data_IF_273653283108
#
_entry.id   IF_273653283108
#
_cell.length_a   1.000
_cell.length_b   1.000
_cell.length_c   1.000
_cell.angle_alpha   90.00
_cell.angle_beta   90.00
_cell.angle_gamma   90.00
#
_symmetry.space_group_name_H-M   'P 1'
#
loop_
_entity.id
_entity.type
_entity.pdbx_description
1 polymer ?
#
# COMPACT_ATOMS: atom_id res chain seq x y z
N UNK A 1 19.01 -10.92 -1.98
CA UNK A 1 17.89 -10.17 -1.99
C UNK A 1 16.79 -11.48 -1.14
N UNK A 2 16.07 -10.29 -0.27
CA UNK A 2 15.01 -11.36 0.34
C UNK A 2 13.82 -10.62 -0.19
N UNK A 3 12.52 -11.31 -0.37
CA UNK A 3 11.05 -11.08 -0.84
C UNK A 3 10.14 -11.78 -0.06
N UNK A 4 9.00 -11.03 0.15
CA UNK A 4 7.80 -10.93 0.87
C UNK A 4 6.49 -10.11 -0.13
N UNK A 5 6.01 -11.25 -0.05
CA UNK A 5 3.98 -10.56 -0.08
C UNK A 5 3.23 -10.44 1.11
N UNK A 6 1.91 -9.48 0.82
CA UNK A 6 0.95 -9.52 1.73
C UNK A 6 -0.35 -8.69 0.99
N UNK A 7 -1.46 -9.10 1.16
CA UNK A 7 -2.62 -8.72 0.93
C UNK A 7 -3.10 -8.03 1.88
N UNK A 8 -3.60 -6.05 1.37
CA UNK A 8 -4.27 -5.18 1.80
C UNK A 8 -5.78 -5.09 1.97
N UNK A 9 -6.31 -5.19 2.66
CA UNK A 9 -7.94 -5.11 2.20
C UNK A 9 -8.46 -4.17 3.04
N UNK A 10 -9.49 -3.37 2.12
CA UNK A 10 -10.52 -2.42 2.78
C UNK A 10 -11.77 -2.48 2.79
N UNK A 11 -13.16 -2.36 3.31
CA UNK A 11 -14.54 -2.32 3.07
C UNK A 11 -14.70 -0.89 3.32
N UNK A 12 -15.77 -0.27 2.53
CA UNK A 12 -16.37 0.84 2.85
C UNK A 12 -17.87 0.77 3.42
N UNK A 13 -18.37 0.71 4.75
CA UNK A 13 -19.06 0.66 6.06
C UNK A 13 -19.95 2.73 5.64
N UNK A 14 -21.09 2.63 5.30
CA UNK A 14 -22.27 3.75 5.18
C UNK A 14 -22.41 4.09 4.13
N UNK A 15 -23.54 4.29 3.25
CA UNK A 15 -23.78 5.46 2.07
C UNK A 15 -23.76 6.82 2.05
N UNK A 16 -22.52 7.18 0.81
CA UNK A 16 -21.97 8.48 0.66
C UNK A 16 -22.84 8.60 -0.27
N UNK A 17 -23.97 9.94 0.39
CA UNK A 17 -25.43 10.49 -0.57
C UNK A 17 -25.22 10.92 -1.68
N UNK A 18 -24.36 10.79 -2.63
CA UNK A 18 -23.71 12.05 -3.78
C UNK A 18 -23.05 10.74 -4.67
N UNK A 19 -22.49 9.87 -4.47
CA UNK A 19 -21.71 9.59 -5.31
C UNK A 19 -21.99 7.91 -5.05
N UNK A 20 -22.37 7.05 -6.28
CA UNK A 20 -22.35 5.70 -6.61
C UNK A 20 -20.73 5.14 -6.82
N UNK A 21 -19.86 5.82 -7.25
CA UNK A 21 -18.65 5.56 -7.41
C UNK A 21 -17.55 6.55 -7.12
N UNK A 22 -16.61 6.59 -6.57
CA UNK A 22 -15.92 7.42 -5.86
C UNK A 22 -14.25 6.51 -5.98
N UNK A 23 -13.20 7.45 -5.80
CA UNK A 23 -11.75 7.03 -6.14
C UNK A 23 -11.53 7.15 -4.46
N UNK A 24 -10.64 5.82 -3.98
CA UNK A 24 -9.44 5.83 -2.99
C UNK A 24 -8.39 6.02 -3.38
N UNK A 25 -7.43 6.35 -2.83
CA UNK A 25 -5.73 6.01 -3.31
C UNK A 25 -5.28 5.82 -2.03
N UNK A 26 -4.37 4.75 -2.43
CA UNK A 26 -4.22 4.02 -1.04
C UNK A 26 -2.48 4.87 -1.10
N UNK A 27 -2.22 4.88 0.39
CA UNK A 27 -0.14 5.36 -0.02
C UNK A 27 0.55 4.39 1.04
N UNK A 28 0.68 3.09 1.07
CA UNK A 28 1.82 2.23 1.55
C UNK A 28 2.69 2.86 1.34
N UNK A 29 3.48 2.45 2.68
CA UNK A 29 4.69 2.88 3.35
C UNK A 29 5.08 2.10 4.23
N UNK A 30 6.09 1.71 4.24
CA UNK A 30 7.21 1.77 5.99
C UNK A 30 6.93 2.44 6.79
N UNK A 31 6.66 2.18 7.98
CA UNK A 31 5.95 3.32 9.71
C UNK A 31 7.73 3.24 10.13
N UNK A 32 8.48 4.21 9.53
CA UNK A 32 9.81 4.22 10.25
C UNK A 32 10.00 5.42 10.32
N UNK A 33 11.43 5.96 11.21
CA UNK A 33 11.65 7.11 11.41
C UNK A 33 12.96 7.73 10.93
N UNK A 34 13.35 7.12 9.95
CA UNK A 34 14.83 7.38 8.89
C UNK A 34 15.12 7.00 8.09
N UNK A 35 15.23 5.80 7.46
CA UNK A 35 15.71 4.64 6.27
C UNK A 35 14.99 3.91 5.83
N UNK A 36 13.90 3.40 4.85
CA UNK A 36 13.12 2.53 4.84
C UNK A 36 14.31 1.46 4.28
N UNK A 37 13.98 0.06 4.86
CA UNK A 37 14.37 -1.31 4.54
C UNK A 37 13.88 -1.57 3.60
N UNK A 38 12.66 -1.13 2.94
CA UNK A 38 11.89 -1.94 1.94
C UNK A 38 11.84 -1.01 0.58
N UNK A 39 11.45 -1.97 -0.36
CA UNK A 39 11.19 -1.44 -1.76
C UNK A 39 9.87 -2.57 -2.14
N UNK A 40 8.51 -1.42 -2.47
CA UNK A 40 7.67 -1.81 -3.43
C UNK A 40 7.99 -2.10 -4.74
N UNK A 41 7.75 -3.68 -5.09
CA UNK A 41 7.25 -3.79 -7.21
C UNK A 41 6.47 -3.11 -7.70
N UNK A 42 7.19 -2.13 -8.66
CA UNK A 42 6.27 -1.23 -9.38
C UNK A 42 5.93 -2.12 -10.53
N UNK A 43 4.58 -2.62 -11.23
CA UNK A 43 4.73 -3.65 -12.15
C UNK A 43 4.67 -3.16 -13.42
N UNK A 44 5.09 -1.56 -13.46
CA UNK A 44 4.87 -0.77 -14.86
C UNK A 44 6.32 -0.54 -14.83
N UNK A 45 6.94 -0.22 -13.92
CA UNK A 45 8.34 0.15 -13.93
C UNK A 45 9.37 -0.51 -13.12
N UNK A 46 9.85 -1.76 -13.69
CA UNK A 46 10.37 -2.94 -13.01
C UNK A 46 11.64 -2.48 -12.11
N UNK A 47 12.00 -1.59 -12.92
CA UNK A 47 13.86 -0.87 -12.08
C UNK A 47 13.21 -0.21 -11.04
N UNK A 48 12.17 1.06 -10.65
CA UNK A 48 12.19 2.04 -9.85
C UNK A 48 11.64 1.33 -8.18
N UNK A 49 12.54 1.83 -7.56
CA UNK A 49 13.17 1.00 -6.47
C UNK A 49 12.25 2.50 -5.41
N UNK A 50 11.01 2.16 -5.18
CA UNK A 50 10.13 2.85 -4.44
C UNK A 50 10.33 2.33 -2.88
N UNK A 51 9.81 3.32 -2.47
CA UNK A 51 9.63 2.45 -0.82
C UNK A 51 8.39 3.47 -0.41
N UNK A 52 7.28 3.62 -1.30
CA UNK A 52 5.91 3.99 -1.30
C UNK A 52 5.64 3.50 -2.43
N UNK A 53 4.32 2.98 -2.37
CA UNK A 53 2.82 2.54 -3.53
C UNK A 53 2.41 3.25 -3.30
N UNK A 54 1.65 4.25 -3.84
CA UNK A 54 0.49 4.29 -4.32
C UNK A 54 -0.19 4.09 -5.77
N UNK A 55 -1.47 3.86 -4.79
CA UNK A 55 -2.65 2.37 -5.98
C UNK A 55 -4.39 3.52 -6.20
N UNK A 56 -4.30 3.95 -6.90
CA UNK A 56 -6.11 4.34 -6.61
C UNK A 56 -7.14 3.22 -6.85
N UNK A 57 -8.12 3.39 -5.92
CA UNK A 57 -9.44 1.82 -6.42
C UNK A 57 -10.52 2.76 -6.68
N UNK A 58 -11.07 2.00 -7.52
CA UNK A 58 -12.25 2.58 -8.06
C UNK A 58 -13.22 2.08 -7.22
N UNK A 59 -13.83 2.47 -5.80
CA UNK A 59 -15.14 1.88 -4.98
C UNK A 59 -16.48 2.05 -5.80
N UNK A 60 -17.14 0.92 -5.83
CA UNK A 60 -18.32 0.82 -6.87
C UNK A 60 -19.68 0.73 -5.81
N UNK A 61 -19.10 -0.11 -4.58
CA UNK A 61 -20.20 -0.75 -4.18
C UNK A 61 -20.11 -1.05 -2.32
N UNK A 62 -20.94 -0.45 -1.61
CA UNK A 62 -20.84 -0.50 0.02
C UNK A 62 -20.97 -2.15 -0.27
N UNK A 63 -19.82 -2.49 1.33
CA UNK A 63 -19.18 -4.01 1.98
C UNK A 63 -19.06 -4.81 1.09
N UNK A 64 -18.15 -4.24 -0.32
CA UNK A 64 -17.99 -5.19 -1.17
C UNK A 64 -16.01 -4.60 -0.40
N UNK A 65 -15.19 -6.02 -0.54
CA UNK A 65 -14.24 -5.94 0.32
C UNK A 65 -12.97 -5.80 -1.39
N UNK A 66 -12.23 -4.82 -0.70
CA UNK A 66 -10.93 -4.39 -2.32
C UNK A 66 -9.83 -4.40 -1.44
N UNK A 67 -9.17 -5.67 -2.09
CA UNK A 67 -8.11 -5.76 -1.63
C UNK A 67 -6.76 -5.73 -2.81
N UNK A 68 -5.41 -5.47 -2.28
CA UNK A 68 -4.63 -5.55 -3.09
C UNK A 68 -3.62 -6.42 -2.44
N UNK A 69 -2.82 -7.04 -3.71
CA UNK A 69 -1.84 -7.51 -3.17
C UNK A 69 -0.28 -6.66 -3.48
N UNK A 70 0.53 -6.67 -2.94
CA UNK A 70 2.14 -6.49 -2.60
C UNK A 70 3.20 -7.22 -2.87
N UNK A 71 4.34 -6.78 -3.49
CA UNK A 71 5.42 -7.70 -3.26
C UNK A 71 6.19 -6.70 -2.98
N UNK A 72 7.26 -7.06 -2.09
CA UNK A 72 8.47 -6.48 -1.27
C UNK A 72 9.25 -6.93 -0.99
N UNK A 73 10.77 -6.42 -1.21
CA UNK A 73 12.18 -6.68 -1.38
C UNK A 73 12.51 -5.68 0.04
N UNK A 74 13.06 -6.46 0.71
CA UNK A 74 14.23 -5.61 1.47
C UNK A 74 15.53 -5.42 1.09
N UNK A 75 16.22 -4.49 0.99
CA UNK A 75 17.07 -3.77 0.44
C UNK A 75 18.24 -4.68 1.01
N UNK A 76 19.25 -4.68 0.00
CA UNK A 76 20.52 -5.12 0.55
C UNK A 76 21.23 -4.20 1.69
N UNK A 77 21.78 -4.42 2.46
CA UNK A 77 23.09 -3.77 3.56
C UNK A 77 22.13 -2.59 4.46
N UNK A 78 21.20 -3.42 4.79
CA UNK A 78 19.79 -2.92 5.73
C UNK A 78 20.86 -3.34 7.33
N UNK A 79 21.19 -2.61 8.06
CA UNK A 79 21.55 -2.70 9.58
C UNK A 79 21.03 -3.69 10.66
N UNK A 80 19.29 -2.63 10.34
CA UNK A 80 18.12 -2.91 11.20
C UNK A 80 17.75 -3.93 10.72
N UNK A 81 18.21 -5.30 10.78
CA UNK A 81 17.35 -6.61 10.48
C UNK A 81 16.16 -7.35 11.34
N UNK A 82 16.33 -6.63 12.79
CA UNK A 82 15.65 -7.29 14.13
C UNK A 82 14.64 -6.84 14.48
N UNK A 83 14.74 -5.28 13.76
CA UNK A 83 13.39 -4.50 14.36
C UNK A 83 11.90 -4.97 13.14
N UNK A 84 10.91 -5.30 13.51
CA UNK A 84 9.68 -5.59 12.93
C UNK A 84 9.29 -4.47 11.68
N UNK A 85 9.13 -4.97 10.33
CA UNK A 85 8.99 -3.83 9.21
C UNK A 85 7.33 -4.05 9.40
N UNK A 86 6.80 -2.39 10.09
CA UNK A 86 5.25 -2.09 9.98
C UNK A 86 5.19 -1.56 8.96
N UNK A 87 4.01 -1.83 8.35
CA UNK A 87 3.48 -0.79 7.12
C UNK A 87 2.34 -0.61 7.43
N UNK A 88 2.19 1.28 7.01
CA UNK A 88 0.93 1.41 7.44
C UNK A 88 0.36 1.99 5.65
N UNK A 89 -1.24 1.74 6.13
CA UNK A 89 -2.03 2.77 4.83
C UNK A 89 -2.15 4.31 5.16
N UNK A 90 -1.64 5.25 4.50
CA UNK A 90 -2.01 6.85 4.84
C UNK A 90 -2.81 6.98 3.54
N UNK A 91 -4.10 7.97 4.30
CA UNK A 91 -4.61 8.96 3.63
C UNK A 91 -5.91 8.06 2.36
N UNK A 92 -7.10 7.88 2.87
CA UNK A 92 -8.49 7.66 1.84
C UNK A 92 -8.35 9.62 1.45
N UNK A 93 -7.88 9.50 0.31
CA UNK A 93 -8.54 10.88 -0.16
C UNK A 93 -9.92 10.88 -0.95
N UNK A 94 -11.38 11.15 -0.69
CA UNK A 94 -12.10 11.61 -1.50
C UNK A 94 -12.15 12.71 -2.47
N UNK A 95 -12.10 12.17 -3.73
CA UNK A 95 -12.36 13.31 -5.36
C UNK A 95 -13.63 13.43 -5.95
#
# INVERSE_FOLDING_TARGET
MVIFSFKSCFSIVGKIKKTDKFNVNYHIMEEKNIVSRIWFLDTVHVDKRSSVHTQTVVVSSYSKEYCQNEIVYIKEGVSDILSPIKVSNFDILFN
#
